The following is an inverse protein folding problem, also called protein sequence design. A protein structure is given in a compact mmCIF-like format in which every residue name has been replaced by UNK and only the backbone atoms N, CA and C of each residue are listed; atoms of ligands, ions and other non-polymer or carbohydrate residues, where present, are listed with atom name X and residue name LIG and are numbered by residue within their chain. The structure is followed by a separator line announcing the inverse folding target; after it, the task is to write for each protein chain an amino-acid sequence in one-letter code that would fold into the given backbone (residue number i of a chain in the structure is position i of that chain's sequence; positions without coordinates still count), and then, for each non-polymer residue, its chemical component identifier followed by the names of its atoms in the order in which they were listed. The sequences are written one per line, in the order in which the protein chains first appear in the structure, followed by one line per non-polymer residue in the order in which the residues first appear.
data_IF_242565734125
#
_entry.id   IF_242565734125
#
_cell.length_a   1.000
_cell.length_b   1.000
_cell.length_c   1.000
_cell.angle_alpha   90.00
_cell.angle_beta   90.00
_cell.angle_gamma   90.00
#
_symmetry.space_group_name_H-M   'P 1'
#
loop_
_entity.id
_entity.type
_entity.pdbx_description
1 polymer ?
#
# COMPACT_ATOMS: atom_id res chain seq x y z
N UNK A 1 17.07 11.45 -3.62
CA UNK A 1 17.06 12.69 -2.23
C UNK A 1 17.56 12.77 -1.02
N UNK A 2 17.84 13.58 -0.55
CA UNK A 2 18.45 13.75 0.98
C UNK A 2 17.24 13.34 2.30
N UNK A 3 17.87 13.13 3.36
CA UNK A 3 17.80 12.26 4.51
C UNK A 3 16.56 13.43 4.50
N UNK A 4 16.97 14.41 4.83
CA UNK A 4 16.25 15.67 5.55
C UNK A 4 14.92 15.85 4.63
N UNK A 5 15.09 15.70 3.59
CA UNK A 5 13.71 16.02 2.85
C UNK A 5 12.81 14.57 3.03
N UNK A 6 13.24 13.61 2.91
CA UNK A 6 12.41 12.04 3.21
C UNK A 6 11.86 12.01 4.76
N UNK A 7 12.48 12.92 5.41
CA UNK A 7 12.04 13.42 7.15
C UNK A 7 11.06 14.42 6.92
N UNK A 8 10.93 15.26 6.38
CA UNK A 8 9.89 16.11 6.24
C UNK A 8 8.71 16.09 5.71
N UNK A 9 8.69 14.97 4.40
CA UNK A 9 7.91 14.45 4.00
C UNK A 9 6.77 13.12 5.25
N UNK A 10 7.97 12.74 5.78
CA UNK A 10 7.31 11.15 6.88
C UNK A 10 6.39 12.47 8.16
N UNK A 11 7.21 13.34 8.87
CA UNK A 11 6.03 14.30 9.31
C UNK A 11 5.11 14.80 8.97
N UNK A 12 4.76 14.49 7.63
CA UNK A 12 3.36 15.05 7.12
C UNK A 12 1.87 13.87 7.53
N UNK A 13 2.30 12.87 7.99
CA UNK A 13 1.89 11.80 8.36
C UNK A 13 1.51 11.89 9.81
N UNK A 14 0.62 11.25 10.28
CA UNK A 14 -0.08 11.03 12.03
C UNK A 14 1.33 9.94 12.21
N UNK A 15 2.63 9.47 12.51
CA UNK A 15 3.26 8.98 12.32
C UNK A 15 3.83 9.32 14.16
N UNK A 16 3.68 8.47 15.39
CA UNK A 16 3.73 8.61 16.60
C UNK A 16 4.41 7.70 17.22
N UNK A 17 5.77 7.24 16.11
CA UNK A 17 6.76 6.73 16.82
C UNK A 17 8.42 8.20 16.20
N UNK A 18 9.26 7.52 16.95
CA UNK A 18 10.40 8.55 16.31
C UNK A 18 11.21 8.06 15.35
N UNK A 19 11.48 8.20 14.15
CA UNK A 19 12.46 8.20 12.73
C UNK A 19 13.60 7.91 13.19
N UNK A 20 14.78 6.77 13.37
CA UNK A 20 15.54 6.51 13.43
C UNK A 20 16.32 6.69 12.08
N UNK A 21 15.99 6.44 10.78
CA UNK A 21 16.51 6.32 9.27
C UNK A 21 15.82 6.31 8.88
N UNK A 22 15.87 6.76 7.44
CA UNK A 22 14.70 6.27 6.44
C UNK A 22 16.13 5.79 5.24
N UNK A 23 15.31 4.51 4.27
CA UNK A 23 16.86 4.32 3.30
C UNK A 23 15.78 3.25 2.54
N UNK A 24 16.40 3.59 1.16
CA UNK A 24 15.44 2.90 -0.30
C UNK A 24 15.29 1.19 0.08
N UNK A 25 13.79 0.54 -0.32
CA UNK A 25 12.92 -0.22 0.11
C UNK A 25 13.48 -1.11 -1.35
N UNK A 26 14.00 -2.12 -2.09
CA UNK A 26 13.97 -2.95 -3.14
C UNK A 26 14.00 -1.69 -4.26
N UNK A 27 13.84 -2.31 -5.38
CA UNK A 27 13.76 -1.29 -6.71
C UNK A 27 12.96 -1.80 -7.61
N UNK A 28 11.57 -0.46 -7.27
CA UNK A 28 10.68 -0.88 -7.57
C UNK A 28 10.70 -0.19 -8.89
N UNK A 29 9.97 -0.94 -9.66
CA UNK A 29 10.12 0.07 -10.91
C UNK A 29 8.81 1.23 -11.61
N UNK A 30 7.81 1.59 -10.77
CA UNK A 30 6.76 1.80 -11.03
C UNK A 30 7.21 3.82 -9.66
N UNK A 31 7.21 2.52 -8.64
CA UNK A 31 7.29 4.07 -7.67
C UNK A 31 8.66 3.44 -7.21
N UNK A 32 8.85 5.15 -6.48
CA UNK A 32 10.59 4.98 -5.27
C UNK A 32 10.25 4.83 -3.93
N UNK A 33 10.26 3.66 -3.48
CA UNK A 33 10.35 3.54 -2.12
C UNK A 33 11.03 3.11 -1.28
N UNK A 34 10.86 3.54 0.01
CA UNK A 34 11.74 3.82 1.40
C UNK A 34 11.12 3.16 2.42
N UNK A 35 12.37 2.46 3.12
CA UNK A 35 11.69 1.91 4.80
C UNK A 35 12.14 2.75 5.66
N UNK A 36 11.25 3.05 6.43
CA UNK A 36 11.42 4.51 7.29
C UNK A 36 11.63 3.47 9.05
N UNK A 37 12.62 3.45 9.54
CA UNK A 37 12.68 3.22 10.55
C UNK A 37 12.56 3.40 12.11
N UNK A 38 11.86 2.83 12.85
CA UNK A 38 11.46 3.48 13.97
C UNK A 38 12.74 2.82 15.10
N UNK A 39 12.81 4.12 16.43
CA UNK A 39 13.79 3.85 17.60
C UNK A 39 12.98 2.96 18.65
N UNK A 40 11.82 3.03 18.43
CA UNK A 40 10.66 2.19 19.65
C UNK A 40 10.52 0.72 18.99
N UNK A 41 10.90 -0.01 19.88
CA UNK A 41 11.11 -1.53 19.55
C UNK A 41 9.12 -2.18 19.50
N UNK A 42 8.20 -1.56 20.14
CA UNK A 42 6.97 -1.83 20.11
C UNK A 42 6.44 -0.80 18.78
N UNK A 43 6.82 0.12 18.44
CA UNK A 43 6.20 0.52 17.37
C UNK A 43 7.06 0.00 15.96
N UNK A 44 5.60 0.09 14.94
CA UNK A 44 6.07 -0.22 13.39
C UNK A 44 7.22 0.11 13.13
N UNK A 45 7.71 0.21 11.98
CA UNK A 45 8.25 0.40 11.14
C UNK A 45 7.54 0.71 9.91
N UNK A 46 7.79 1.52 8.86
CA UNK A 46 6.38 2.21 7.88
C UNK A 46 7.20 2.00 6.45
N UNK A 47 6.59 2.39 5.26
CA UNK A 47 7.32 2.42 4.13
C UNK A 47 6.19 3.48 3.82
N UNK A 48 7.36 4.35 3.12
CA UNK A 48 7.45 6.07 2.35
C UNK A 48 7.25 5.31 1.07
N UNK A 49 6.24 5.55 0.58
CA UNK A 49 6.04 5.82 -1.30
C UNK A 49 5.89 6.80 -1.55
N UNK A 50 6.56 7.13 -2.92
CA UNK A 50 6.61 8.41 -3.77
C UNK A 50 5.18 7.61 -4.88
N UNK A 51 4.20 7.81 -5.08
CA UNK A 51 3.21 7.63 -5.97
C UNK A 51 3.84 8.41 -7.45
N UNK A 52 4.28 7.40 -8.56
CA UNK A 52 4.08 7.69 -10.07
C UNK A 52 2.94 8.40 -10.56
N UNK A 53 2.58 9.53 -10.83
CA UNK A 53 1.22 9.91 -11.24
C UNK A 53 1.02 9.96 -12.37
N UNK A 54 2.93 9.71 -13.61
CA UNK A 54 2.54 9.59 -14.88
C UNK A 54 1.70 7.99 -14.81
N UNK A 55 1.95 7.40 -14.17
CA UNK A 55 0.76 5.78 -14.48
C UNK A 55 -0.32 6.01 -13.78
N UNK A 56 -0.19 6.58 -12.75
CA UNK A 56 -1.95 7.02 -11.73
C UNK A 56 -1.74 8.03 -11.61
N UNK A 57 -2.67 9.29 -12.84
CA UNK A 57 -2.78 10.23 -12.92
C UNK A 57 -3.72 10.75 -11.72
N UNK A 58 -4.86 10.02 -11.87
CA UNK A 58 -5.88 10.65 -10.76
C UNK A 58 -5.68 9.86 -9.14
N UNK A 59 -4.54 10.38 -8.60
CA UNK A 59 -4.30 9.91 -7.28
C UNK A 59 -5.11 9.81 -5.76
N UNK A 60 -5.86 10.65 -6.03
CA UNK A 60 -7.35 11.26 -5.07
C UNK A 60 -8.06 9.96 -5.58
N UNK A 61 -8.19 9.48 -6.86
CA UNK A 61 -8.85 8.49 -6.89
C UNK A 61 -8.96 6.74 -6.41
N UNK A 62 -7.32 6.93 -6.72
CA UNK A 62 -6.42 5.48 -6.63
C UNK A 62 -5.99 5.39 -4.61
N UNK A 63 -6.11 6.79 -3.70
CA UNK A 63 -5.94 6.81 -2.71
C UNK A 63 -7.04 6.46 -1.76
N UNK A 64 -8.52 7.08 -2.75
CA UNK A 64 -10.01 6.49 -2.19
C UNK A 64 -10.54 4.96 -2.50
N UNK A 65 -10.00 4.71 -3.33
CA UNK A 65 -10.32 2.84 -3.76
C UNK A 65 -9.28 2.46 -2.96
N UNK A 66 -8.35 2.42 -2.15
CA UNK A 66 -7.08 1.60 -1.54
C UNK A 66 -8.03 1.67 -0.17
N UNK A 67 -8.57 3.11 0.16
CA UNK A 67 -8.77 3.79 1.80
C UNK A 67 -10.49 2.54 1.66
N UNK A 68 -11.04 2.24 0.33
CA UNK A 68 -12.09 1.69 0.74
C UNK A 68 -12.03 0.17 0.78
N UNK A 69 -11.25 -0.43 -0.26
CA UNK A 69 -10.50 -1.84 -0.01
C UNK A 69 -9.95 -2.34 1.13
N UNK A 70 -8.77 -0.98 1.87
CA UNK A 70 -8.32 -2.04 2.85
C UNK A 70 -9.26 -2.00 3.98
N UNK A 71 -10.39 -1.07 4.38
CA UNK A 71 -11.74 -1.05 5.93
C UNK A 71 -12.39 -2.00 4.94
N UNK A 72 -12.66 -2.48 3.95
CA UNK A 72 -13.45 -3.59 4.30
C UNK A 72 -13.04 -4.50 4.45
N UNK A 73 -11.54 -5.06 3.53
CA UNK A 73 -10.96 -5.86 3.96
C UNK A 73 -10.98 -6.39 5.50
N UNK A 74 -10.82 -5.23 6.22
CA UNK A 74 -10.45 -4.97 7.75
C UNK A 74 -11.53 -5.76 8.60
N UNK A 75 -12.64 -4.77 7.63
CA UNK A 75 -14.26 -5.04 8.64
C UNK A 75 -14.17 -6.68 8.58
N UNK A 76 -13.83 -6.99 7.44
CA UNK A 76 -14.19 -8.66 7.28
C UNK A 76 -12.98 -9.47 8.22
N UNK A 77 -12.22 -9.19 8.09
CA UNK A 77 -11.36 -10.20 8.96
C UNK A 77 -11.61 -9.58 10.44
N UNK A 78 -11.94 -8.48 10.53
CA UNK A 78 -12.75 -8.61 12.59
C UNK A 78 -13.94 -9.51 12.21
N UNK A 79 -14.74 -9.19 11.50
CA UNK A 79 -15.74 -10.29 11.90
C UNK A 79 -15.58 -11.55 12.05
N UNK A 80 -14.83 -11.87 11.18
CA UNK A 80 -13.71 -13.48 11.16
C UNK A 80 -13.11 -13.98 12.08
N UNK A 81 -13.36 -12.78 13.31
CA UNK A 81 -11.76 -13.27 14.90
C UNK A 81 -10.85 -13.53 14.57
N UNK A 82 -10.33 -12.44 13.26
CA UNK A 82 -9.07 -12.42 13.14
C UNK A 82 -8.82 -11.09 13.93
N UNK A 83 -7.03 -11.27 14.65
CA UNK A 83 -6.92 -11.02 15.57
C UNK A 83 -5.56 -10.18 15.24
N UNK A 84 -4.27 -10.53 14.18
CA UNK A 84 -3.53 -10.11 13.29
C UNK A 84 -3.97 -9.73 12.13
N UNK A 85 -3.99 -8.61 12.18
CA UNK A 85 -4.89 -7.50 11.20
C UNK A 85 -3.48 -7.27 10.47
N UNK A 86 -2.56 -6.84 10.98
CA UNK A 86 -1.28 -6.07 10.57
C UNK A 86 -0.37 -7.12 9.49
N UNK A 87 -0.74 -8.10 9.70
CA UNK A 87 0.23 -9.41 8.71
C UNK A 87 -1.08 -9.58 7.14
N UNK A 88 -2.16 -8.98 7.34
CA UNK A 88 -3.46 -9.56 6.44
C UNK A 88 -3.85 -8.24 5.50
N UNK A 89 -3.35 -6.89 5.87
CA UNK A 89 -3.96 -6.06 5.23
C UNK A 89 -3.29 -5.14 5.39
N UNK A 90 -3.10 -4.40 4.90
CA UNK A 90 -1.97 -2.87 4.23
C UNK A 90 -3.07 -1.97 5.15
N UNK A 91 -2.39 -1.20 6.35
CA UNK A 91 -2.54 0.00 6.79
C UNK A 91 -1.96 1.24 6.26
N UNK A 92 -2.77 1.98 5.63
CA UNK A 92 -2.56 3.48 5.47
C UNK A 92 -2.19 4.52 6.61
N UNK A 93 -1.45 5.40 7.10
CA UNK A 93 -1.23 6.73 7.46
C UNK A 93 -2.36 7.59 7.51
N UNK A 94 -3.25 8.38 7.73
CA UNK A 94 -3.25 9.73 7.88
C UNK A 94 -2.53 10.85 7.75
N UNK A 95 -2.52 12.32 6.67
CA UNK A 95 -1.91 13.11 7.03
C UNK A 95 -2.34 13.77 8.10
N UNK A 96 -1.05 14.72 8.63
CA UNK A 96 -1.46 15.12 10.44
C UNK A 96 -2.37 16.64 10.21
N UNK A 97 -2.87 17.25 9.15
CA UNK A 97 -3.59 17.97 8.68
C UNK A 97 -5.48 17.54 8.39
N UNK A 98 -5.42 16.29 7.99
CA UNK A 98 -6.70 15.88 7.81
C UNK A 98 -6.77 14.66 7.39
N UNK A 99 -7.49 13.87 8.42
CA UNK A 99 -7.30 11.87 9.44
C UNK A 99 -8.16 11.26 7.84
N UNK A 100 -8.79 11.91 7.21
CA UNK A 100 -9.11 11.61 5.93
C UNK A 100 -8.72 11.24 4.49
N UNK A 101 -7.48 11.55 4.75
CA UNK A 101 -6.29 11.77 3.26
C UNK A 101 -5.12 11.44 3.99
N UNK A 102 -4.61 10.34 2.83
CA UNK A 102 -3.99 9.02 2.84
C UNK A 102 -3.21 9.13 1.90
N UNK A 103 -2.59 10.53 1.88
CA UNK A 103 -1.38 11.01 0.46
C UNK A 103 -0.98 11.98 1.19
N UNK A 104 0.20 12.77 1.13
CA UNK A 104 0.31 14.13 1.09
C UNK A 104 0.73 14.66 -0.20
N UNK A 105 0.76 15.92 -0.62
CA UNK A 105 1.49 16.30 -2.29
C UNK A 105 2.88 17.43 -1.11
N UNK A 106 4.02 16.84 -1.85
CA UNK A 106 5.16 18.00 -1.55
C UNK A 106 6.10 17.73 -2.79
N UNK A 107 6.11 19.48 -3.09
CA UNK A 107 7.11 20.07 -4.12
C UNK A 107 6.43 19.32 -5.61
N UNK A 108 5.13 18.73 -5.86
CA UNK A 108 4.60 18.25 -6.96
C UNK A 108 4.58 16.77 -6.92
N UNK A 109 5.10 16.24 -5.97
CA UNK A 109 5.19 14.77 -6.04
C UNK A 109 4.12 14.30 -4.87
N UNK A 110 3.66 13.52 -4.97
CA UNK A 110 2.26 12.66 -4.28
C UNK A 110 3.34 11.28 -3.32
N UNK A 111 3.13 11.33 -2.02
CA UNK A 111 3.34 10.49 -1.18
C UNK A 111 2.65 9.80 -0.59
N UNK A 112 2.53 8.47 -0.18
CA UNK A 112 1.53 7.69 0.65
C UNK A 112 2.87 7.15 2.00
N UNK A 113 2.20 6.61 3.11
CA UNK A 113 3.04 5.94 4.16
C UNK A 113 2.26 5.27 4.51
N UNK A 114 2.38 3.72 5.03
CA UNK A 114 1.88 2.79 5.69
C UNK A 114 2.79 1.46 6.41
N UNK A 115 2.11 1.23 7.22
CA UNK A 115 2.70 0.29 7.98
C UNK A 115 3.76 -0.88 7.58
N UNK A 116 4.66 -1.23 7.29
CA UNK A 116 5.75 -2.00 7.38
C UNK A 116 5.40 -3.65 7.55
N UNK A 117 4.89 -4.37 6.73
CA UNK A 117 4.48 -6.16 6.88
C UNK A 117 6.00 -6.61 6.94
N UNK A 118 6.40 -7.02 8.32
CA UNK A 118 7.72 -7.23 8.41
C UNK A 118 7.57 -8.94 8.55
N UNK A 119 8.33 -9.65 7.82
CA UNK A 119 8.43 -10.92 8.09
C UNK A 119 8.02 -11.27 6.46
N UNK A 120 7.77 -10.58 5.89
CA UNK A 120 7.33 -10.83 4.43
C UNK A 120 8.93 -10.86 3.75
N UNK A 121 8.68 -12.12 2.55
CA UNK A 121 9.53 -12.82 1.60
C UNK A 121 9.61 -12.67 0.34
N UNK A 122 10.39 -12.10 -0.47
CA UNK A 122 10.20 -12.01 -1.75
C UNK A 122 10.43 -12.72 -2.68
N UNK A 123 9.55 -13.90 -3.42
CA UNK A 123 9.96 -15.00 -4.09
C UNK A 123 10.74 -14.28 -5.76
N UNK A 124 11.87 -14.79 -6.02
CA UNK A 124 12.46 -14.52 -7.14
C UNK A 124 11.95 -15.43 -8.63
N UNK A 125 12.06 -16.52 -7.95
CA UNK A 125 11.94 -18.07 -8.96
C UNK A 125 10.45 -18.37 -8.59
N UNK A 126 9.50 -18.38 -9.90
CA UNK A 126 8.08 -18.87 -9.90
C UNK A 126 8.12 -20.28 -10.37
N UNK A 127 7.84 -21.31 -9.74
CA UNK A 127 7.45 -22.92 -9.43
C UNK A 127 5.94 -23.64 -9.51
N UNK A 128 5.70 -24.18 -9.96
CA UNK A 128 3.90 -24.47 -9.54
C UNK A 128 3.41 -24.45 -7.94
N UNK A 129 4.11 -24.22 -7.03
CA UNK A 129 3.93 -24.42 -5.69
C UNK A 129 3.44 -22.97 -5.64
N UNK A 130 4.86 -22.14 -5.94
CA UNK A 130 4.30 -20.28 -5.41
C UNK A 130 3.40 -20.01 -6.65
N UNK A 131 3.25 -20.30 -7.53
CA UNK A 131 2.13 -20.30 -8.89
C UNK A 131 0.68 -20.24 -8.17
N UNK A 132 0.98 -21.67 -7.48
CA UNK A 132 -0.52 -22.04 -6.55
C UNK A 132 -0.72 -21.02 -5.73
N UNK A 133 0.07 -21.32 -4.96
CA UNK A 133 -0.03 -20.47 -3.79
C UNK A 133 -0.79 -18.82 -3.85
N UNK A 134 -0.25 -17.78 -4.81
CA UNK A 134 -0.30 -16.77 -5.18
C UNK A 134 -1.88 -16.97 -5.94
N UNK A 135 -2.68 -18.31 -6.69
CA UNK A 135 -3.82 -18.12 -7.38
C UNK A 135 -4.61 -18.40 -6.50
N UNK A 136 -4.38 -19.02 -4.94
CA UNK A 136 -5.29 -19.14 -4.04
C UNK A 136 -5.17 -17.84 -3.33
N UNK A 137 -4.44 -17.04 -3.38
CA UNK A 137 -4.16 -15.85 -2.48
C UNK A 137 -5.18 -14.87 -3.33
N UNK A 138 -5.20 -14.81 -4.51
CA UNK A 138 -5.51 -13.66 -5.55
C UNK A 138 -6.97 -13.87 -5.10
N UNK A 139 -7.71 -15.57 -5.74
CA UNK A 139 -8.83 -16.01 -5.54
C UNK A 139 -9.65 -15.71 -4.41
N UNK A 140 -8.56 -15.91 -2.76
CA UNK A 140 -9.60 -15.49 -1.79
C UNK A 140 -9.50 -13.20 -1.68
N UNK A 141 -8.69 -12.92 -2.25
CA UNK A 141 -8.69 -11.33 -2.19
C UNK A 141 -10.62 -11.19 -3.05
N UNK A 142 -10.26 -11.91 -4.22
CA UNK A 142 -11.15 -11.40 -4.51
C UNK A 142 -12.89 -12.12 -4.20
N UNK A 143 -12.56 -13.02 -3.64
CA UNK A 143 -13.82 -13.49 -2.56
C UNK A 143 -14.25 -12.56 -1.68
N UNK A 144 -13.00 -11.54 -0.86
CA UNK A 144 -13.21 -10.74 -0.17
C UNK A 144 -13.89 -9.45 -0.58
N UNK A 145 -13.28 -9.37 -1.98
CA UNK A 145 -14.19 -7.50 -2.35
C UNK A 145 -15.40 -7.85 -2.92
N UNK A 146 -16.06 -9.33 -2.74
CA UNK A 146 -17.45 -9.58 -3.79
C UNK A 146 -18.44 -8.47 -3.33
N UNK A 147 -18.82 -8.30 -2.37
CA UNK A 147 -19.83 -7.86 -1.59
C UNK A 147 -19.49 -6.16 -1.57
N UNK A 148 -18.03 -5.75 -1.92
CA UNK A 148 -17.83 -4.17 -1.48
C UNK A 148 -18.91 -3.28 -1.38
N UNK A 149 -19.68 -2.31 -0.65
CA UNK A 149 -20.90 -1.73 -0.75
C UNK A 149 -20.62 -0.48 -1.65
N UNK A 150 -19.68 -0.03 -2.77
CA UNK A 150 -19.67 1.18 -3.14
C UNK A 150 -18.90 0.46 -4.72
N UNK A 151 -18.89 1.56 -5.76
CA UNK A 151 -18.50 1.56 -6.58
C UNK A 151 -17.04 2.04 -6.92
N UNK A 152 -16.13 1.27 -6.52
CA UNK A 152 -14.54 1.59 -7.06
C UNK A 152 -14.58 2.53 -8.13
N UNK A 153 -13.82 3.49 -8.41
CA UNK A 153 -13.55 4.34 -9.17
C UNK A 153 -12.63 3.31 -10.63
N UNK A 154 -14.36 3.83 -12.20
CA UNK A 154 -14.37 2.65 -12.50
C UNK A 154 -12.72 2.73 -13.78
N UNK A 155 -11.68 3.87 -13.68
CA UNK A 155 -10.77 3.49 -14.64
C UNK A 155 -9.53 2.55 -14.36
N UNK A 156 -9.39 2.19 -13.25
CA UNK A 156 -8.05 1.33 -12.97
C UNK A 156 -7.96 -0.57 -13.19
N UNK A 157 -9.86 -0.41 -12.91
CA UNK A 157 -9.78 -1.98 -13.15
C UNK A 157 -9.93 -2.96 -14.65
N UNK A 158 -10.63 -1.83 -15.24
CA UNK A 158 -10.64 -2.21 -16.75
C UNK A 158 -10.09 -2.49 -17.66
N UNK A 159 -9.28 -1.42 -18.06
CA UNK A 159 -7.82 -1.12 -18.77
C UNK A 159 -6.75 -2.13 -18.37
N UNK A 160 -6.66 -2.54 -17.23
CA UNK A 160 -5.42 -3.08 -16.94
C UNK A 160 -6.20 -4.34 -16.98
N UNK A 161 -7.31 -4.74 -17.24
CA UNK A 161 -7.54 -6.47 -17.04
C UNK A 161 -7.42 -6.63 -18.58
N UNK A 162 -7.97 -6.02 -19.50
CA UNK A 162 -7.96 -6.12 -20.66
C UNK A 162 -7.38 -6.06 -21.56
N UNK A 163 -5.61 -5.19 -21.36
CA UNK A 163 -4.68 -5.14 -22.13
C UNK A 163 -3.78 -6.13 -21.76
N UNK A 164 -3.86 -6.57 -20.45
CA UNK A 164 -2.80 -7.69 -20.69
C UNK A 164 -3.31 -9.42 -20.59
N UNK A 165 -4.71 -9.59 -20.69
CA UNK A 165 -5.34 -10.61 -21.20
C UNK A 165 -4.89 -11.26 -22.78
N UNK A 166 -4.70 -9.68 -23.85
CA UNK A 166 -4.45 -10.15 -25.02
C UNK A 166 -3.04 -9.66 -25.83
N UNK A 167 -2.08 -9.58 -24.57
CA UNK A 167 -0.77 -9.31 -25.37
C UNK A 167 0.09 -11.11 -24.66
N UNK A 168 -0.97 -11.93 -23.92
CA UNK A 168 -0.09 -13.45 -23.97
C UNK A 168 -0.43 -13.88 -24.47
N UNK A 169 -1.47 -14.01 -26.14
CA UNK A 169 -1.29 -15.05 -26.91
C UNK A 169 -0.47 -14.08 -28.07
#
# INVERSE_FOLDING_TARGET
MLQSQLQSIVEKFAVSATVSTIRPLGSGLINDTYLVVTEEKDQPDYVLQRINHEVFPDVDMVMRNIAIVTRHIRERLIAQGETDLRHHVLEFLPTVEDANRLYAEVDGHYWRLMVFIDHAVTKQEVNPESAHAAGQSFGHFQAMLADVPCQLGEKIGRASCRERVFRAV
#
